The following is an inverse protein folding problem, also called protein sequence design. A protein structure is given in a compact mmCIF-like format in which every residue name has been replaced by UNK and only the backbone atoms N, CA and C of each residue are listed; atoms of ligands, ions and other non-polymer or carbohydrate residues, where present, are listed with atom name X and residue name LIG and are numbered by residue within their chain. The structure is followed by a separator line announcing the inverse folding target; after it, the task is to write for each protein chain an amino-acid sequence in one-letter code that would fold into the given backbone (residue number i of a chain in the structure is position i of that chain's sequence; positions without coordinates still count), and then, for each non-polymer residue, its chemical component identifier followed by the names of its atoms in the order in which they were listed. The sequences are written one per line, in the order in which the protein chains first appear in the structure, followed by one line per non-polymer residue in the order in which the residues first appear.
data_IF_266133972545
#
_entry.id   IF_266133972545
#
_cell.length_a   1.000
_cell.length_b   1.000
_cell.length_c   1.000
_cell.angle_alpha   90.00
_cell.angle_beta   90.00
_cell.angle_gamma   90.00
#
_symmetry.space_group_name_H-M   'P 1'
#
loop_
_entity.id
_entity.type
_entity.pdbx_description
1 polymer ?
#
# COMPACT_ATOMS: atom_id res chain seq x y z
N UNK A 1 -7.60 7.17 -11.85
CA UNK A 1 -8.50 5.74 -12.14
C UNK A 1 -7.47 4.39 -11.91
N UNK A 2 -7.90 3.58 -10.64
CA UNK A 2 -7.10 2.13 -10.88
C UNK A 2 -7.97 1.54 -11.94
N UNK A 3 -6.68 1.02 -12.29
CA UNK A 3 -7.07 0.21 -13.49
C UNK A 3 -7.58 -1.53 -13.99
N UNK A 4 -7.63 -1.65 -12.46
CA UNK A 4 -8.20 -2.88 -12.44
C UNK A 4 -9.38 -2.90 -11.81
N UNK A 5 -10.17 -1.58 -11.39
CA UNK A 5 -12.04 -1.55 -11.58
C UNK A 5 -12.64 -1.99 -12.19
N UNK A 6 -12.24 -2.26 -13.44
CA UNK A 6 -13.40 -2.58 -14.71
C UNK A 6 -13.44 -4.24 -14.54
N UNK A 7 -12.25 -4.76 -14.03
CA UNK A 7 -11.84 -5.98 -13.69
C UNK A 7 -12.80 -6.83 -12.99
N UNK A 8 -12.35 -5.70 -11.41
CA UNK A 8 -13.48 -6.24 -10.36
C UNK A 8 -14.94 -6.03 -10.61
N UNK A 9 -15.24 -5.65 -10.80
CA UNK A 9 -17.02 -4.89 -11.37
C UNK A 9 -17.71 -6.15 -12.50
N UNK A 10 -16.32 -6.36 -13.43
CA UNK A 10 -16.93 -7.32 -14.45
C UNK A 10 -16.95 -9.04 -14.05
N UNK A 11 -16.04 -8.90 -12.64
CA UNK A 11 -15.91 -10.16 -11.53
C UNK A 11 -14.80 -10.95 -12.57
N UNK A 12 -14.45 -10.73 -13.82
CA UNK A 12 -13.65 -11.38 -14.66
C UNK A 12 -12.22 -12.04 -13.49
N UNK A 13 -11.63 -10.74 -12.55
CA UNK A 13 -10.64 -11.35 -11.78
C UNK A 13 -10.90 -11.43 -10.09
N UNK A 14 -10.76 -12.38 -9.54
CA UNK A 14 -11.22 -12.62 -8.12
C UNK A 14 -10.07 -11.55 -6.75
N UNK A 15 -10.56 -10.96 -5.94
CA UNK A 15 -10.09 -10.29 -5.38
C UNK A 15 -8.59 -10.55 -4.65
N UNK A 16 -8.60 -11.84 -4.59
CA UNK A 16 -6.94 -12.08 -4.15
C UNK A 16 -6.10 -12.08 -5.53
N UNK A 17 -6.93 -12.28 -7.05
CA UNK A 17 -5.82 -11.69 -8.02
C UNK A 17 -5.59 -10.42 -8.18
N UNK A 18 -6.85 -9.68 -7.72
CA UNK A 18 -6.25 -8.16 -7.68
C UNK A 18 -5.34 -7.70 -6.87
N UNK A 19 -4.87 -8.29 -5.45
CA UNK A 19 -4.21 -8.29 -4.20
C UNK A 19 -2.96 -8.61 -4.81
N UNK A 20 -2.82 -9.79 -5.49
CA UNK A 20 -1.40 -9.72 -5.44
C UNK A 20 -0.98 -9.05 -7.20
N UNK A 21 -1.76 -8.45 -7.64
CA UNK A 21 -1.23 -7.32 -8.76
C UNK A 21 -1.16 -5.91 -8.29
N UNK A 22 -1.81 -5.75 -7.13
CA UNK A 22 -1.70 -4.53 -6.08
C UNK A 22 -0.59 -4.56 -5.80
N UNK A 23 0.11 -5.92 -5.39
CA UNK A 23 1.08 -6.03 -4.39
C UNK A 23 1.90 -5.86 -5.22
N UNK A 24 2.47 -7.07 -5.92
CA UNK A 24 3.18 -6.66 -7.03
C UNK A 24 3.42 -5.43 -7.97
N UNK A 25 2.98 -4.41 -8.13
CA UNK A 25 2.88 -2.98 -8.74
C UNK A 25 3.62 -2.39 -7.68
N UNK A 26 3.30 -2.39 -6.34
CA UNK A 26 3.73 -1.51 -5.53
C UNK A 26 5.20 -2.32 -5.63
N UNK A 27 5.77 -3.11 -5.81
CA UNK A 27 7.21 -3.93 -5.65
C UNK A 27 7.57 -3.24 -6.78
N UNK A 28 7.29 -2.82 -7.93
CA UNK A 28 7.66 -2.97 -9.15
C UNK A 28 8.04 -1.16 -8.89
N UNK A 29 7.05 -0.40 -8.07
CA UNK A 29 7.30 0.86 -8.14
C UNK A 29 8.96 1.39 -7.48
N UNK A 30 8.60 0.71 -6.58
CA UNK A 30 10.05 0.69 -5.44
C UNK A 30 11.22 0.49 -6.68
N UNK A 31 11.10 -0.73 -6.81
CA UNK A 31 12.66 -0.78 -7.88
C UNK A 31 12.85 0.38 -9.13
N UNK A 32 11.71 0.52 -9.70
CA UNK A 32 12.13 1.78 -10.36
C UNK A 32 12.82 3.04 -9.74
N UNK A 33 12.16 3.18 -8.46
CA UNK A 33 13.13 4.49 -7.63
C UNK A 33 13.99 4.08 -7.33
N UNK A 34 14.56 2.14 -6.87
CA UNK A 34 16.12 2.23 -7.03
C UNK A 34 16.59 2.25 -8.13
N UNK A 35 16.27 1.69 -9.74
CA UNK A 35 16.89 2.32 -10.33
C UNK A 35 17.15 3.93 -10.93
N UNK A 36 16.19 4.76 -10.10
CA UNK A 36 16.34 6.00 -11.02
C UNK A 36 17.31 6.86 -9.34
N UNK A 37 17.41 6.10 -8.21
CA UNK A 37 18.34 6.16 -7.27
C UNK A 37 20.17 6.23 -7.73
N UNK A 38 20.27 5.10 -8.32
CA UNK A 38 21.32 4.60 -8.41
C UNK A 38 21.75 5.85 -9.93
N UNK A 39 21.03 6.24 -10.45
CA UNK A 39 21.22 7.70 -11.82
C UNK A 39 21.38 8.82 -10.77
N UNK A 40 21.40 8.97 -9.34
CA UNK A 40 21.32 10.28 -8.91
C UNK A 40 23.46 10.80 -9.03
N UNK A 41 23.05 11.92 -9.33
CA UNK A 41 25.02 12.13 -9.33
C UNK A 41 24.95 12.77 -7.88
N UNK A 42 26.23 12.81 -8.08
CA UNK A 42 26.62 13.52 -6.59
C UNK A 42 26.94 13.45 -5.21
N UNK A 43 27.55 13.25 -4.54
CA UNK A 43 27.32 13.51 -2.61
C UNK A 43 25.90 12.64 -2.31
N UNK A 44 24.64 13.25 -2.91
CA UNK A 44 23.23 12.66 -2.71
C UNK A 44 23.17 11.07 -3.05
N UNK A 45 23.88 10.69 -4.55
CA UNK A 45 23.56 9.57 -4.66
C UNK A 45 23.34 7.89 -3.64
N UNK A 46 24.26 7.99 -2.72
CA UNK A 46 24.50 6.86 -1.52
C UNK A 46 23.41 6.92 -0.95
N UNK A 47 22.78 8.45 -0.38
CA UNK A 47 21.60 7.95 0.62
C UNK A 47 20.55 7.93 -0.11
N UNK A 48 20.53 8.48 -1.53
CA UNK A 48 18.98 7.95 -2.23
C UNK A 48 18.92 6.64 -2.50
N UNK A 49 20.32 5.77 -2.58
CA UNK A 49 20.17 4.45 -2.98
C UNK A 49 19.66 3.65 -1.51
N UNK A 50 20.18 4.17 -0.65
CA UNK A 50 19.97 3.54 0.42
C UNK A 50 18.70 3.72 0.89
N UNK A 51 17.94 4.84 0.79
CA UNK A 51 16.51 5.28 0.98
C UNK A 51 15.90 3.93 -0.26
N UNK A 52 16.27 3.40 -1.20
CA UNK A 52 15.38 3.15 -2.28
C UNK A 52 15.88 1.58 -1.93
N UNK A 53 16.97 0.99 -1.14
CA UNK A 53 17.34 -0.45 -1.34
C UNK A 53 15.80 -0.40 0.43
N UNK A 54 15.64 0.41 1.48
CA UNK A 54 15.31 0.17 2.39
C UNK A 54 13.35 -0.25 1.72
N UNK A 55 13.39 0.82 1.02
CA UNK A 55 12.00 1.07 0.39
C UNK A 55 11.76 -0.58 -0.51
N UNK A 56 12.61 -0.87 -1.45
CA UNK A 56 12.08 -2.47 -1.61
C UNK A 56 11.97 -3.53 -1.13
N UNK A 57 13.07 -3.58 -0.17
CA UNK A 57 13.08 -4.30 0.73
C UNK A 57 11.89 -4.37 1.67
N UNK A 58 11.60 -3.25 2.56
CA UNK A 58 10.07 -3.31 2.66
C UNK A 58 9.00 -3.30 2.37
N UNK A 59 8.82 -3.44 0.69
CA UNK A 59 7.83 -3.43 0.16
C UNK A 59 7.68 -5.02 -0.17
N UNK A 60 8.77 -5.65 -0.51
CA UNK A 60 9.23 -7.25 -1.18
C UNK A 60 8.63 -7.95 0.21
N UNK A 61 9.10 -7.51 1.57
CA UNK A 61 8.71 -8.36 2.36
C UNK A 61 7.71 -8.27 3.17
N UNK A 62 6.91 -6.96 2.71
CA UNK A 62 5.63 -6.79 2.95
C UNK A 62 4.82 -7.61 2.21
N UNK A 63 4.76 -7.68 0.91
CA UNK A 63 4.01 -8.45 -0.58
C UNK A 63 4.21 -9.91 0.45
N UNK A 64 5.62 -10.35 0.18
CA UNK A 64 5.56 -11.36 0.87
C UNK A 64 4.68 -12.13 1.98
N UNK A 65 5.10 -11.40 2.94
CA UNK A 65 4.52 -11.53 4.17
C UNK A 65 2.74 -11.53 4.10
N UNK A 66 2.11 -10.59 3.17
CA UNK A 66 1.02 -11.05 2.95
C UNK A 66 0.49 -11.75 2.30
N UNK A 67 0.70 -12.35 0.90
CA UNK A 67 0.75 -13.14 0.43
C UNK A 67 1.00 -14.98 0.96
N UNK A 68 1.97 -14.92 1.51
CA UNK A 68 2.38 -15.90 1.95
C UNK A 68 1.80 -16.46 3.22
N UNK A 69 1.14 -15.72 4.55
CA UNK A 69 0.82 -15.49 5.14
C UNK A 69 -0.74 -15.50 5.13
N UNK A 70 -1.42 -16.85 5.41
CA UNK A 70 -2.95 -17.07 4.71
C UNK A 70 -4.04 -16.47 6.17
N UNK A 71 -4.00 -16.00 7.19
CA UNK A 71 -4.15 -15.06 8.04
C UNK A 71 -4.25 -13.66 7.57
N UNK A 72 -2.95 -13.16 7.02
CA UNK A 72 -2.76 -11.80 6.83
C UNK A 72 -3.60 -11.33 5.85
N UNK A 73 -3.54 -12.37 4.62
CA UNK A 73 -3.92 -11.98 2.93
C UNK A 73 -5.76 -11.82 3.64
N UNK A 74 -6.08 -12.62 4.13
CA UNK A 74 -7.27 -12.96 4.70
C UNK A 74 -8.09 -11.71 5.45
N UNK A 75 -7.49 -11.11 6.59
CA UNK A 75 -7.80 -9.95 7.05
C UNK A 75 -7.68 -8.78 5.77
N UNK A 76 -6.86 -8.57 4.94
CA UNK A 76 -6.64 -7.40 3.96
C UNK A 76 -7.93 -7.84 3.04
N UNK A 77 -8.19 -8.69 3.04
CA UNK A 77 -9.45 -9.07 1.71
C UNK A 77 -10.42 -8.30 2.78
N UNK A 78 -10.43 -8.86 4.10
CA UNK A 78 -12.35 -8.61 4.41
C UNK A 78 -11.78 -6.75 4.68
N UNK A 79 -10.60 -5.73 4.82
CA UNK A 79 -10.79 -4.71 4.84
C UNK A 79 -11.33 -4.42 3.87
N UNK A 80 -10.76 -5.23 2.89
CA UNK A 80 -11.12 -4.15 1.38
C UNK A 80 -12.68 -4.54 0.68
N UNK A 81 -13.02 -5.47 1.17
CA UNK A 81 -14.56 -5.50 1.36
C UNK A 81 -15.17 -4.85 2.26
N UNK A 82 -14.97 -4.60 3.09
CA UNK A 82 -15.62 -3.76 4.19
C UNK A 82 -15.16 -1.80 3.13
N UNK A 83 -14.10 -1.68 3.01
CA UNK A 83 -13.69 -0.50 2.30
C UNK A 83 -14.60 -0.12 1.01
N UNK A 84 -15.45 -0.87 0.26
CA UNK A 84 -15.75 -1.82 -0.61
C UNK A 84 -17.53 -1.12 -0.40
N UNK A 85 -18.08 -1.62 0.73
CA UNK A 85 -19.11 -1.54 1.33
C UNK A 85 -19.71 -0.32 1.35
N UNK A 86 -18.83 0.23 2.06
CA UNK A 86 -18.65 1.77 2.77
C UNK A 86 -18.49 2.80 1.65
N UNK A 87 -17.91 2.63 0.56
CA UNK A 87 -18.04 3.56 -0.18
C UNK A 87 -19.11 3.29 -1.46
N UNK A 88 -19.71 2.55 -1.21
CA UNK A 88 -21.13 2.25 -1.79
C UNK A 88 -21.91 3.08 -1.41
N UNK A 89 -22.26 3.20 0.01
CA UNK A 89 -22.93 4.11 0.37
C UNK A 89 -23.45 5.43 0.29
N UNK A 90 -22.26 6.34 -0.70
CA UNK A 90 -22.25 7.26 -1.27
C UNK A 90 -21.11 7.88 -1.33
N UNK A 91 -20.58 9.03 -1.97
CA UNK A 91 -19.37 9.75 -1.99
C UNK A 91 -18.53 10.40 -0.88
N UNK A 92 -19.33 10.49 0.40
CA UNK A 92 -19.12 11.40 1.73
C UNK A 92 -18.06 10.22 2.28
N UNK A 93 -19.22 9.08 2.57
CA UNK A 93 -18.62 7.86 3.11
C UNK A 93 -17.75 7.08 2.69
N UNK A 94 -17.55 7.46 0.98
CA UNK A 94 -15.83 7.26 0.76
C UNK A 94 -14.75 7.98 0.95
N UNK A 95 -14.94 9.45 0.96
CA UNK A 95 -14.29 10.38 1.12
C UNK A 95 -13.68 10.24 2.58
N UNK A 96 -14.88 9.96 3.47
CA UNK A 96 -14.27 9.64 4.71
C UNK A 96 -13.44 8.31 5.10
N UNK A 97 -13.60 7.40 4.76
CA UNK A 97 -13.22 6.14 4.96
C UNK A 97 -11.88 6.77 4.33
N UNK A 98 -11.50 6.94 2.95
CA UNK A 98 -10.04 7.32 2.72
C UNK A 98 -9.56 8.21 3.46
N UNK A 99 -10.03 9.57 4.36
CA UNK A 99 -9.57 9.95 4.65
C UNK A 99 -9.09 9.80 6.25
N UNK A 100 -10.11 9.07 6.45
CA UNK A 100 -9.65 8.46 7.78
C UNK A 100 -8.14 7.13 8.13
N UNK A 101 -8.52 6.16 6.53
CA UNK A 101 -7.25 5.85 6.47
C UNK A 101 -6.10 5.85 5.70
N UNK A 102 -6.09 7.53 5.55
CA UNK A 102 -4.62 8.10 5.15
C UNK A 102 -4.16 9.06 5.80
N UNK A 103 -5.29 9.85 6.89
CA UNK A 103 -4.41 10.93 6.98
C UNK A 103 -5.08 10.79 8.99
N UNK A 104 -6.24 10.02 9.37
CA UNK A 104 -6.45 10.34 11.05
C UNK A 104 -5.57 9.12 11.46
N UNK A 105 -5.66 8.00 10.85
CA UNK A 105 -4.75 6.65 11.61
C UNK A 105 -3.04 6.69 11.69
N UNK A 106 -2.85 7.63 10.46
CA UNK A 106 -1.28 7.55 10.38
C UNK A 106 -0.95 8.61 11.86
N UNK A 107 -2.05 9.78 11.43
CA UNK A 107 -1.79 10.73 12.73
C UNK A 107 -2.21 10.35 14.33
N UNK A 108 -2.83 9.68 14.17
CA UNK A 108 -3.14 9.13 15.64
C UNK A 108 -1.77 7.99 16.00
N UNK A 109 -1.52 7.15 15.14
CA UNK A 109 -0.23 6.56 15.28
C UNK A 109 1.09 6.95 15.84
N UNK A 110 1.27 7.85 15.11
CA UNK A 110 2.08 9.24 15.34
C UNK A 110 2.24 10.05 16.72
N UNK A 111 1.14 10.59 16.63
CA UNK A 111 1.12 11.05 18.24
C UNK A 111 0.84 10.35 19.30
N UNK A 112 0.33 9.07 19.61
CA UNK A 112 0.54 7.67 20.58
C UNK A 112 1.93 7.51 20.89
N UNK A 113 2.75 7.42 19.16
CA UNK A 113 4.06 7.20 19.64
C UNK A 113 4.77 8.45 20.35
N UNK A 114 4.68 9.82 19.79
CA UNK A 114 5.61 10.70 20.52
C UNK A 114 5.20 10.90 22.23
N UNK A 115 3.68 10.49 22.46
CA UNK A 115 3.39 10.80 23.68
C UNK A 115 4.15 9.48 24.71
N UNK A 116 4.16 8.79 23.95
CA UNK A 116 5.31 7.46 24.60
C UNK A 116 6.39 7.13 24.82
N UNK A 117 6.93 8.23 24.06
CA UNK A 117 8.44 7.97 23.58
C UNK A 117 9.51 9.97 24.73
N UNK A 118 8.33 10.90 24.75
CA UNK A 118 8.63 11.83 24.85
C UNK A 118 8.46 11.91 26.69
#
# INVERSE_FOLDING_TARGET
VSSLLPFAVSKSLKLREILAITLGANVGTTLMALLTALAVPGSLGPYAVQAALVHVTFNTMGALLILLVPPLREWVIRLAELSGRLAARGYSVAAGTMFAGYFLIPAVIVVVYTLLTG
#
